data_IF_933566833926
#
_entry.id   IF_933566833926
#
_cell.length_a   1.000
_cell.length_b   1.000
_cell.length_c   1.000
_cell.angle_alpha   90.00
_cell.angle_beta   90.00
_cell.angle_gamma   90.00
#
_symmetry.space_group_name_H-M   'P 1'
#
loop_
_entity.id
_entity.type
_entity.pdbx_description
1 polymer ?
#
# COMPACT_ATOMS: atom_id res chain seq x y z
N UNK A 1 15.62 4.63 10.64
CA UNK A 1 15.40 4.45 8.66
C UNK A 1 14.01 3.39 8.66
N UNK A 2 13.27 4.04 7.83
CA UNK A 2 11.78 2.93 8.09
C UNK A 2 12.57 2.10 6.80
N UNK A 3 12.16 0.32 7.36
CA UNK A 3 12.74 -0.47 5.88
C UNK A 3 11.67 -0.86 4.97
N UNK A 4 10.68 -0.11 4.39
CA UNK A 4 10.18 0.11 3.67
C UNK A 4 10.49 1.29 2.07
N UNK A 5 10.39 0.18 1.61
CA UNK A 5 10.52 0.67 -0.52
C UNK A 5 9.08 0.12 -1.33
N UNK A 6 9.41 1.53 -1.94
CA UNK A 6 8.47 1.66 -3.24
C UNK A 6 8.32 -0.03 -3.38
N UNK A 7 6.95 -0.25 -3.95
CA UNK A 7 6.71 -1.49 -4.32
C UNK A 7 6.72 -2.78 -3.37
N UNK A 8 6.97 -2.20 -1.91
CA UNK A 8 7.09 -3.38 -0.92
C UNK A 8 5.41 -3.57 -0.91
N UNK A 9 4.91 -4.89 -0.53
CA UNK A 9 3.71 -5.21 -0.41
C UNK A 9 3.36 -4.98 1.36
N UNK A 10 2.37 -4.77 1.35
CA UNK A 10 2.15 -4.48 3.08
C UNK A 10 0.73 -4.62 3.68
N UNK A 11 0.42 -4.96 5.11
CA UNK A 11 -0.82 -5.04 5.38
C UNK A 11 -1.08 -3.61 6.26
N UNK A 12 -1.73 -2.53 6.22
CA UNK A 12 -2.30 -1.92 7.26
C UNK A 12 -3.28 -2.56 8.26
N UNK A 13 -2.82 -2.46 9.60
CA UNK A 13 -3.05 -2.50 11.18
C UNK A 13 -4.09 -1.74 11.79
N UNK A 14 -5.16 -1.28 11.73
CA UNK A 14 -5.62 -0.25 12.09
C UNK A 14 -5.51 -0.25 14.06
N UNK A 15 -5.35 0.71 14.61
CA UNK A 15 -5.22 1.07 15.79
C UNK A 15 -5.82 -0.13 16.66
N UNK A 16 -7.14 -0.08 16.68
CA UNK A 16 -8.16 -1.20 17.56
C UNK A 16 -7.97 -2.27 17.18
N UNK A 17 -6.99 -2.81 16.28
CA UNK A 17 -7.04 -4.05 15.97
C UNK A 17 -5.91 -4.75 16.59
N UNK A 18 -5.16 -3.98 17.58
CA UNK A 18 -4.32 -4.10 18.80
C UNK A 18 -2.94 -5.18 17.80
N UNK A 19 -2.74 -4.66 16.51
CA UNK A 19 -1.71 -5.58 15.76
C UNK A 19 -2.37 -7.01 15.33
N UNK A 20 -3.40 -7.06 15.41
CA UNK A 20 -4.21 -8.34 14.52
C UNK A 20 -4.06 -7.82 12.83
N UNK A 21 -3.01 -8.51 12.34
CA UNK A 21 -3.10 -8.46 10.89
C UNK A 21 -4.38 -9.19 10.11
N UNK A 22 -4.92 -10.07 10.59
CA UNK A 22 -5.71 -10.59 10.00
C UNK A 22 -7.18 -9.87 10.18
N UNK A 23 -7.25 -8.89 11.12
CA UNK A 23 -8.79 -8.26 11.49
C UNK A 23 -9.73 -7.92 10.60
N UNK A 24 -11.00 -8.21 10.23
CA UNK A 24 -11.56 -7.59 8.96
C UNK A 24 -11.16 -6.29 8.68
N UNK A 25 -11.05 -5.30 9.28
CA UNK A 25 -10.57 -3.24 9.13
C UNK A 25 -9.28 -3.76 8.43
N UNK A 26 -8.33 -4.79 8.21
CA UNK A 26 -6.98 -4.40 7.69
C UNK A 26 -7.36 -4.15 6.42
N UNK A 27 -6.47 -3.45 5.54
CA UNK A 27 -6.30 -3.42 4.92
C UNK A 27 -4.85 -3.31 3.69
N UNK A 28 -5.13 -4.72 2.58
CA UNK A 28 -3.75 -4.87 2.20
C UNK A 28 -3.24 -3.80 1.37
N UNK A 29 -2.18 -3.73 0.82
CA UNK A 29 -1.67 -2.43 -0.37
C UNK A 29 -0.25 -2.84 -0.67
N UNK A 30 0.52 -1.60 -1.11
CA UNK A 30 1.91 -1.39 -1.63
C UNK A 30 1.95 -0.02 -1.54
N UNK A 31 3.15 0.19 -1.18
CA UNK A 31 4.49 1.33 -0.98
C UNK A 31 4.41 2.03 -2.40
N UNK A 32 3.84 3.05 -2.18
CA UNK A 32 4.32 4.19 -3.15
C UNK A 32 5.49 4.93 -2.99
N UNK A 33 5.93 5.83 -1.93
CA UNK A 33 6.77 6.21 -1.74
C UNK A 33 7.17 6.65 -0.24
N UNK A 34 8.23 5.97 0.30
CA UNK A 34 8.79 5.99 1.42
C UNK A 34 9.08 7.51 1.66
N UNK A 35 8.68 7.63 2.98
CA UNK A 35 8.76 8.97 3.60
C UNK A 35 9.70 9.05 5.22
N UNK A 36 9.76 9.54 5.90
CA UNK A 36 10.40 9.74 6.98
C UNK A 36 9.32 9.78 8.40
N UNK A 37 8.38 10.26 8.65
CA UNK A 37 7.33 10.77 9.17
C UNK A 37 6.36 9.59 8.90
N UNK A 38 5.90 9.32 7.68
CA UNK A 38 4.64 8.53 7.06
C UNK A 38 5.01 7.59 5.80
N UNK A 39 4.88 7.04 5.28
CA UNK A 39 4.46 5.69 4.09
C UNK A 39 3.32 5.98 3.46
N UNK A 40 3.72 6.35 1.89
CA UNK A 40 2.89 6.54 1.53
C UNK A 40 2.45 5.27 0.77
N UNK A 41 1.39 4.82 0.78
CA UNK A 41 0.60 3.76 0.52
C UNK A 41 -1.01 4.34 -0.15
N UNK A 42 -1.03 2.43 -1.26
CA UNK A 42 -1.73 2.50 -1.80
C UNK A 42 -2.43 1.19 -1.46
N UNK A 43 -3.58 1.11 -1.38
CA UNK A 43 -4.48 -0.35 -0.54
C UNK A 43 -5.41 -0.72 -1.65
N UNK A 44 -5.95 -2.02 -2.31
CA UNK A 44 -6.32 -2.55 -2.95
C UNK A 44 -7.87 -3.45 -2.49
N UNK A 45 -8.79 -3.78 -3.30
CA UNK A 45 -10.13 -4.19 -2.50
C UNK A 45 -9.69 -5.60 -2.06
N UNK A 46 -10.16 -6.02 -0.59
CA UNK A 46 -9.89 -7.60 -0.64
C UNK A 46 -10.96 -8.36 -1.50
N UNK A 47 -11.87 -7.98 -2.08
CA UNK A 47 -12.57 -8.57 -2.66
C UNK A 47 -11.28 -8.34 -4.41
N UNK A 48 -10.35 -9.33 -4.36
CA UNK A 48 -10.05 -9.24 -5.97
C UNK A 48 -9.73 -8.06 -6.82
N UNK A 49 -8.19 -7.98 -6.60
CA UNK A 49 -7.94 -7.04 -8.16
C UNK A 49 -7.76 -5.89 -8.38
N UNK A 50 -8.42 -4.93 -7.46
CA UNK A 50 -8.64 -3.68 -8.55
C UNK A 50 -7.86 -2.77 -7.08
N UNK A 51 -7.21 -1.63 -7.56
CA UNK A 51 -6.38 -0.83 -6.43
C UNK A 51 -7.36 0.29 -6.60
N UNK A 52 -7.79 0.48 -4.97
CA UNK A 52 -8.91 1.55 -4.68
C UNK A 52 -8.37 2.96 -4.82
N UNK A 53 -7.06 2.85 -4.63
CA UNK A 53 -6.24 4.42 -4.33
C UNK A 53 -5.49 4.63 -5.70
N UNK A 54 -6.68 4.98 -6.86
CA UNK A 54 -5.86 5.36 -7.86
C UNK A 54 -5.85 6.86 -7.94
N UNK A 55 -5.99 7.91 -7.79
CA UNK A 55 -6.17 8.94 -7.45
C UNK A 55 -4.72 9.67 -6.99
N UNK A 56 -4.83 9.34 -5.34
CA UNK A 56 -3.48 10.19 -4.22
C UNK A 56 -3.25 8.45 -3.30
N UNK A 57 -1.74 8.50 -2.77
CA UNK A 57 -1.66 7.66 -1.84
C UNK A 57 -1.86 8.29 -0.90
N UNK A 58 -2.12 6.88 0.28
CA UNK A 58 -2.80 7.42 1.73
C UNK A 58 -1.20 7.91 2.36
N UNK A 59 -0.89 8.90 3.08
CA UNK A 59 -0.09 9.09 4.18
C UNK A 59 -0.41 7.87 5.44
N UNK A 60 0.35 6.86 5.73
CA UNK A 60 0.20 5.64 6.92
C UNK A 60 1.45 6.09 7.80
N UNK A 61 1.06 5.86 9.08
CA UNK A 61 1.73 5.73 10.17
C UNK A 61 3.19 4.86 10.20
N UNK A 62 4.16 5.14 10.18
CA UNK A 62 4.79 3.02 10.24
C UNK A 62 4.23 2.42 10.69
N UNK A 63 4.10 2.56 12.32
CA UNK A 63 3.36 2.13 13.40
C UNK A 63 2.42 0.56 13.28
N UNK A 64 1.26 1.09 12.23
CA UNK A 64 0.48 0.51 11.88
C UNK A 64 0.59 -0.24 10.43
N UNK A 65 1.60 0.00 9.63
CA UNK A 65 2.30 -1.26 8.70
C UNK A 65 3.51 -2.28 9.36
N UNK A 66 2.73 -3.28 8.83
CA UNK A 66 3.80 -4.59 8.72
C UNK A 66 4.05 -5.06 7.28
N UNK A 67 5.02 -5.55 6.62
CA UNK A 67 5.38 -6.51 5.12
C UNK A 67 4.84 -7.66 5.18
N UNK A 68 3.91 -7.71 4.00
CA UNK A 68 3.12 -9.22 3.73
C UNK A 68 3.13 -9.03 1.89
N UNK A 69 4.90 -9.73 2.18
CA UNK A 69 4.77 -10.12 0.20
C UNK A 69 4.17 -11.40 0.27
N UNK A 70 3.38 -11.77 -1.19
CA UNK A 70 3.10 -12.57 -1.75
C UNK A 70 1.58 -12.66 -1.74
N UNK A 71 0.63 -11.24 -1.24
CA UNK A 71 -0.47 -11.41 -1.27
C UNK A 71 -0.93 -11.44 -2.79
N UNK A 72 -0.61 -10.76 -3.61
CA UNK A 72 0.08 -10.79 -5.29
C UNK A 72 0.45 -11.11 -5.66
N UNK A 73 1.20 -11.85 -7.32
CA UNK A 73 2.31 -11.41 -7.51
C UNK A 73 2.86 -9.99 -8.05
N UNK A 74 4.24 -10.09 -8.06
CA UNK A 74 4.78 -9.02 -7.69
C UNK A 74 4.53 -8.12 -9.07
N UNK A 75 4.73 -8.71 -10.17
CA UNK A 75 4.23 -8.20 -11.62
C UNK A 75 2.66 -7.20 -11.74
N UNK A 76 2.34 -8.20 -10.56
CA UNK A 76 0.59 -7.17 -10.33
C UNK A 76 0.87 -5.76 -9.80
N UNK A 77 2.06 -5.72 -9.35
CA UNK A 77 2.15 -4.20 -7.91
C UNK A 77 3.04 -3.88 -9.28
N UNK A 78 3.85 -4.24 -9.93
CA UNK A 78 4.69 -3.27 -10.77
C UNK A 78 3.89 -2.79 -11.82
N UNK A 79 2.91 -3.24 -12.36
CA UNK A 79 2.80 -3.08 -13.40
C UNK A 79 0.88 -2.09 -13.29
N UNK A 80 0.75 -2.03 -11.51
CA UNK A 80 0.12 -0.59 -11.16
C UNK A 80 0.90 0.60 -10.98
N UNK A 81 2.18 0.30 -10.08
CA UNK A 81 3.36 1.61 -10.48
C UNK A 81 3.25 2.23 -11.77
N UNK A 82 3.41 0.83 -12.55
CA UNK A 82 3.92 1.62 -13.98
C UNK A 82 2.63 2.55 -14.51
N UNK A 83 1.13 2.16 -14.28
CA UNK A 83 -0.06 2.86 -14.42
C UNK A 83 -0.48 4.31 -14.07
N UNK A 84 0.21 4.37 -12.74
CA UNK A 84 0.02 5.38 -11.74
C UNK A 84 1.13 6.52 -12.13
N UNK A 85 2.16 5.91 -12.65
CA UNK A 85 3.29 6.68 -13.26
C UNK A 85 3.21 7.35 -14.18
N UNK A 86 2.40 6.40 -15.19
CA UNK A 86 1.68 7.41 -16.67
C UNK A 86 0.41 8.62 -16.16
N UNK A 87 -0.46 7.96 -15.10
CA UNK A 87 -0.95 9.00 -14.94
C UNK A 87 -0.75 10.13 -13.84
N UNK A 88 0.20 10.34 -13.37
CA UNK A 88 0.57 11.34 -12.72
C UNK A 88 1.25 12.23 -13.87
N UNK A 89 2.23 11.76 -15.00
CA UNK A 89 2.54 12.77 -15.80
C UNK A 89 1.50 13.18 -17.38
N UNK A 90 0.91 12.65 -17.34
CA UNK A 90 -0.26 13.15 -18.31
C UNK A 90 -1.87 13.69 -18.05
N UNK A 91 -2.35 13.41 -16.83
CA UNK A 91 -3.67 13.94 -16.35
C UNK A 91 -3.33 15.14 -15.26
N UNK A 92 -2.19 15.85 -14.72
CA UNK A 92 -1.65 16.51 -13.86
C UNK A 92 -1.27 17.91 -14.43
#
# INVERSE_FOLDING_TARGET
MTNFKRGDQIVYIPTHANGDKNHQDSEHGFVDRAGVSAIFCRYWSQAYGTLRTRANAEATDIKNLVLSPGFVPQEVVDAWLTILDWETRHIG
#
